data_IF_799903473117
#
_entry.id   IF_799903473117
#
_cell.length_a   1.000
_cell.length_b   1.000
_cell.length_c   1.000
_cell.angle_alpha   90.00
_cell.angle_beta   90.00
_cell.angle_gamma   90.00
#
_symmetry.space_group_name_H-M   'P 1'
#
loop_
_entity.id
_entity.type
_entity.pdbx_description
1 polymer ?
#
# COMPACT_ATOMS: atom_id res chain seq x y z
N UNK A 1 -11.25 -15.50 13.33
CA UNK A 1 -11.64 -16.00 12.07
C UNK A 1 -11.37 -17.23 11.36
N UNK A 2 -11.89 -18.01 11.19
CA UNK A 2 -11.08 -19.33 10.47
C UNK A 2 -10.46 -19.23 9.29
N UNK A 3 -10.76 -18.19 8.51
CA UNK A 3 -10.10 -17.69 7.24
C UNK A 3 -10.26 -18.79 5.91
N UNK A 4 -11.16 -19.88 6.20
CA UNK A 4 -11.25 -21.11 5.40
C UNK A 4 -10.04 -21.91 4.89
N UNK A 5 -9.21 -21.60 5.92
CA UNK A 5 -7.79 -22.16 5.38
C UNK A 5 -7.33 -21.69 4.16
N UNK A 6 -7.45 -20.27 3.97
CA UNK A 6 -7.03 -19.58 2.61
C UNK A 6 -5.99 -18.61 3.46
N UNK A 7 -5.29 -18.58 4.66
CA UNK A 7 -3.86 -17.96 5.35
C UNK A 7 -2.82 -18.69 4.49
N UNK A 8 -2.11 -17.57 3.49
CA UNK A 8 -0.85 -17.98 3.42
C UNK A 8 0.26 -17.42 3.87
N UNK A 9 1.38 -17.24 4.24
CA UNK A 9 2.71 -16.35 5.06
C UNK A 9 2.52 -15.84 3.59
N UNK A 10 3.36 -14.60 3.83
CA UNK A 10 3.49 -13.33 3.12
C UNK A 10 4.92 -13.92 2.97
N UNK A 11 5.81 -14.17 1.48
CA UNK A 11 7.05 -14.25 1.26
C UNK A 11 7.72 -13.07 0.88
N UNK A 12 8.48 -12.30 1.36
CA UNK A 12 9.25 -11.41 1.03
C UNK A 12 10.95 -11.48 0.44
N UNK A 13 11.35 -10.79 -0.57
CA UNK A 13 12.74 -10.86 -0.68
C UNK A 13 13.59 -11.05 0.30
N UNK A 14 14.46 -11.41 -0.02
CA UNK A 14 15.46 -12.28 1.12
C UNK A 14 16.53 -10.98 1.33
N UNK A 15 17.03 -10.11 0.28
CA UNK A 15 18.00 -9.51 0.66
C UNK A 15 17.66 -8.01 -0.15
N UNK A 16 17.38 -7.07 0.74
CA UNK A 16 16.85 -6.03 0.58
C UNK A 16 18.32 -5.03 -0.24
N UNK A 17 19.50 -5.37 -0.39
CA UNK A 17 20.71 -4.53 -0.29
C UNK A 17 20.12 -4.60 -2.26
N UNK A 18 19.61 -5.69 -3.09
CA UNK A 18 19.43 -5.65 -4.33
C UNK A 18 18.85 -4.49 -4.75
N UNK A 19 17.74 -3.55 -3.85
CA UNK A 19 17.15 -2.53 -4.12
C UNK A 19 17.66 -1.18 -3.61
N UNK A 20 18.65 -1.68 -2.50
CA UNK A 20 19.86 -0.18 -1.91
C UNK A 20 20.25 0.69 -2.93
N UNK A 21 20.03 1.74 -2.85
CA UNK A 21 21.03 2.64 -4.08
C UNK A 21 22.00 3.19 -3.10
N UNK A 22 23.13 3.26 -4.19
CA UNK A 22 24.34 3.32 -3.69
C UNK A 22 24.60 4.85 -3.25
N UNK A 23 24.08 5.62 -2.57
CA UNK A 23 23.86 7.03 -2.36
C UNK A 23 25.22 7.82 -2.45
N UNK A 24 25.89 9.26 -3.17
CA UNK A 24 26.83 10.13 -2.75
C UNK A 24 26.15 11.35 -1.72
N UNK A 25 26.72 11.56 -0.93
CA UNK A 25 26.09 12.81 -0.32
C UNK A 25 25.79 13.52 -1.21
N UNK A 26 24.57 14.55 -1.49
CA UNK A 26 23.89 15.59 -1.98
C UNK A 26 24.23 15.53 -3.60
N UNK A 27 24.64 14.12 -3.47
CA UNK A 27 24.90 14.19 -5.77
C UNK A 27 23.82 13.04 -5.76
N UNK A 28 23.01 12.36 -5.07
CA UNK A 28 22.23 11.17 -5.65
C UNK A 28 20.92 11.99 -5.39
N UNK A 29 19.95 11.74 -6.69
CA UNK A 29 18.77 11.69 -6.43
C UNK A 29 17.99 10.82 -7.21
N UNK A 30 16.96 10.20 -6.93
CA UNK A 30 15.53 9.27 -6.92
C UNK A 30 14.29 9.33 -6.76
N UNK A 31 13.56 8.97 -7.76
CA UNK A 31 12.02 8.35 -7.74
C UNK A 31 11.77 7.56 -6.41
N UNK A 32 11.52 8.06 -5.13
CA UNK A 32 11.73 6.77 -4.05
C UNK A 32 10.18 5.69 -4.69
N UNK A 33 9.28 6.36 -4.91
CA UNK A 33 8.04 5.21 -5.34
C UNK A 33 8.73 4.49 -6.46
N UNK A 34 9.57 5.34 -7.46
CA UNK A 34 9.37 3.79 -8.48
C UNK A 34 10.28 2.67 -8.58
N UNK A 35 11.72 3.36 -7.16
CA UNK A 35 12.74 2.13 -6.72
C UNK A 35 11.70 0.76 -5.66
N UNK A 36 10.68 1.93 -5.13
CA UNK A 36 9.69 0.96 -3.98
C UNK A 36 8.57 -0.05 -5.20
N UNK A 37 8.04 0.15 -6.05
CA UNK A 37 8.07 -0.26 -7.33
C UNK A 37 8.22 -1.80 -7.67
N UNK A 38 10.03 -1.59 -7.51
CA UNK A 38 10.92 -2.67 -8.35
C UNK A 38 10.99 -3.51 -7.14
N UNK A 39 10.68 -3.32 -6.11
CA UNK A 39 10.82 -4.02 -4.53
C UNK A 39 9.24 -5.04 -4.44
N UNK A 40 8.18 -4.23 -4.52
CA UNK A 40 6.73 -4.56 -4.61
C UNK A 40 6.61 -5.27 -5.80
N UNK A 41 7.44 -5.77 -7.34
CA UNK A 41 7.25 -6.26 -8.19
C UNK A 41 7.62 -7.71 -7.72
N UNK A 42 8.38 -7.82 -6.88
CA UNK A 42 9.63 -8.92 -6.76
C UNK A 42 8.45 -9.59 -5.40
N UNK A 43 7.90 -8.79 -4.80
CA UNK A 43 6.54 -9.33 -3.52
C UNK A 43 5.37 -9.92 -4.72
N UNK A 44 4.66 -9.51 -5.06
CA UNK A 44 3.63 -9.89 -6.23
C UNK A 44 4.26 -11.10 -7.04
N UNK A 45 5.39 -11.56 -7.41
CA UNK A 45 5.81 -12.23 -7.98
C UNK A 45 6.26 -13.79 -7.44
N UNK A 46 6.65 -13.54 -6.04
CA UNK A 46 6.64 -14.56 -5.31
C UNK A 46 5.08 -15.16 -4.52
N UNK A 47 4.07 -14.00 -4.48
CA UNK A 47 2.87 -13.71 -3.62
C UNK A 47 1.68 -13.64 -4.97
N UNK A 48 2.08 -14.74 -5.74
CA UNK A 48 0.89 -14.66 -7.38
C UNK A 48 -0.50 -14.85 -6.76
N UNK A 49 -0.85 -15.51 -5.58
CA UNK A 49 -2.53 -15.57 -5.33
C UNK A 49 -3.05 -14.88 -4.18
N UNK A 50 -1.94 -14.24 -3.10
CA UNK A 50 -2.55 -14.04 -1.71
C UNK A 50 -1.95 -12.51 -1.71
N UNK A 51 -1.21 -11.61 -3.13
CA UNK A 51 -0.99 -10.01 -2.39
C UNK A 51 -2.10 -9.32 -3.68
N UNK A 52 -2.21 -8.36 -3.12
CA UNK A 52 -2.95 -7.10 -3.97
C UNK A 52 -2.40 -6.11 -3.76
N UNK A 53 -2.63 -5.18 -4.96
CA UNK A 53 -2.68 -3.72 -4.60
C UNK A 53 -3.98 -2.96 -5.09
N UNK A 54 -4.24 -2.03 -3.99
CA UNK A 54 -5.46 -1.31 -4.48
C UNK A 54 -5.16 0.02 -4.80
N UNK A 55 -5.59 0.96 -5.22
CA UNK A 55 -5.63 2.36 -5.92
C UNK A 55 -6.69 3.25 -6.49
N UNK A 56 -7.12 4.17 -6.55
CA UNK A 56 -8.25 5.01 -7.41
C UNK A 56 -7.54 5.38 -8.54
N UNK A 57 -7.07 4.71 -9.44
CA UNK A 57 -6.64 4.86 -10.91
C UNK A 57 -5.11 5.46 -11.17
N UNK A 58 -4.27 5.22 -9.71
CA UNK A 58 -3.02 6.00 -9.83
C UNK A 58 -1.62 5.09 -9.71
N UNK A 59 -1.89 4.03 -10.12
CA UNK A 59 -0.85 3.10 -9.74
C UNK A 59 0.31 3.67 -10.74
N UNK A 60 0.42 4.19 -12.04
CA UNK A 60 1.37 4.82 -13.03
C UNK A 60 1.86 6.03 -12.33
N UNK A 61 0.69 6.93 -12.09
CA UNK A 61 0.99 8.39 -11.71
C UNK A 61 1.93 8.50 -10.23
N UNK A 62 1.94 7.19 -9.23
CA UNK A 62 2.23 7.03 -8.09
C UNK A 62 4.09 6.31 -8.14
N UNK A 63 4.34 6.09 -9.54
CA UNK A 63 5.43 5.75 -10.11
C UNK A 63 5.42 4.52 -9.78
N UNK A 64 4.61 3.20 -9.71
CA UNK A 64 4.57 2.25 -9.45
C UNK A 64 4.47 1.18 -10.71
N UNK A 65 5.35 1.67 -11.99
CA UNK A 65 5.27 0.88 -12.86
C UNK A 65 5.86 -0.59 -13.14
N UNK A 66 6.95 -0.27 -12.38
CA UNK A 66 7.87 -2.09 -12.40
C UNK A 66 6.40 -2.80 -11.84
N UNK A 67 5.61 -2.60 -10.99
CA UNK A 67 4.30 -3.75 -10.66
C UNK A 67 4.08 -4.78 -12.09
N UNK A 68 3.54 -3.85 -13.00
CA UNK A 68 3.03 -4.60 -14.17
C UNK A 68 3.82 -4.87 -14.92
N UNK A 69 5.23 -5.21 -14.37
CA UNK A 69 6.05 -6.19 -15.08
C UNK A 69 6.04 -7.58 -14.55
N UNK A 70 5.12 -7.72 -13.51
CA UNK A 70 4.57 -9.08 -12.80
C UNK A 70 3.39 -9.10 -12.77
N UNK A 71 2.33 -8.44 -13.46
CA UNK A 71 1.38 -8.42 -12.81
C UNK A 71 0.24 -7.39 -13.70
N UNK A 72 -1.06 -7.27 -14.07
CA UNK A 72 -2.06 -6.25 -14.73
C UNK A 72 -3.18 -5.87 -13.57
N UNK A 73 -3.55 -5.11 -14.40
CA UNK A 73 -4.86 -4.53 -13.73
C UNK A 73 -5.87 -5.26 -13.63
N UNK A 74 -6.93 -6.24 -12.68
CA UNK A 74 -7.66 -6.49 -12.47
C UNK A 74 -9.14 -6.24 -13.02
N UNK A 75 -8.71 -7.26 -14.63
CA UNK A 75 -10.23 -6.87 -15.44
C UNK A 75 -11.15 -7.94 -15.27
N UNK A 76 -12.62 -7.94 -15.17
CA UNK A 76 -13.40 -8.82 -15.32
C UNK A 76 -14.35 -8.50 -16.69
N UNK A 77 -14.45 -7.41 -16.93
CA UNK A 77 -15.10 -7.23 -18.40
C UNK A 77 -14.66 -8.15 -19.88
N UNK A 78 -14.87 -7.76 -20.97
CA UNK A 78 -14.03 -7.87 -22.44
C UNK A 78 -12.73 -7.09 -22.61
N UNK A 79 -12.06 -7.74 -22.77
CA UNK A 79 -10.48 -7.23 -23.16
C UNK A 79 -10.46 -7.04 -24.60
N UNK A 80 -10.25 -5.72 -24.76
CA UNK A 80 -9.99 -6.08 -26.96
C UNK A 80 -8.25 -5.48 -27.02
N UNK A 81 -8.12 -5.54 -28.48
CA UNK A 81 -6.78 -5.75 -28.99
C UNK A 81 -6.14 -4.46 -28.22
N UNK A 82 -6.31 -3.13 -27.78
CA UNK A 82 -5.72 -2.15 -27.75
C UNK A 82 -5.88 -1.38 -26.09
N UNK A 83 -6.51 -2.68 -25.05
CA UNK A 83 -6.22 -2.64 -23.29
C UNK A 83 -5.00 -3.08 -23.63
N UNK A 84 -4.25 -2.62 -22.72
CA UNK A 84 -2.92 -2.39 -22.36
C UNK A 84 -2.80 -2.98 -20.50
N UNK A 85 -2.47 -3.54 -20.46
CA UNK A 85 -2.17 -3.90 -18.85
C UNK A 85 -3.14 -4.43 -17.75
N UNK A 86 -4.00 -5.38 -18.65
CA UNK A 86 -5.27 -5.49 -17.95
C UNK A 86 -5.09 -7.29 -18.39
N UNK A 87 -5.92 -7.72 -17.07
CA UNK A 87 -6.05 -9.32 -17.03
C UNK A 87 -7.02 -9.78 -16.27
N UNK A 88 -7.61 -10.87 -16.76
CA UNK A 88 -8.57 -11.68 -15.27
C UNK A 88 -7.49 -12.02 -14.10
N UNK A 89 -6.57 -12.20 -14.05
CA UNK A 89 -5.50 -12.51 -12.85
C UNK A 89 -4.90 -11.32 -12.33
N UNK A 90 -5.39 -9.92 -13.14
CA UNK A 90 -4.48 -9.17 -12.23
C UNK A 90 -4.62 -8.89 -10.70
N UNK A 91 -3.51 -8.32 -10.17
CA UNK A 91 -3.26 -8.17 -9.09
C UNK A 91 -3.18 -6.47 -8.81
N UNK A 92 -3.55 -6.01 -9.83
CA UNK A 92 -3.47 -4.26 -9.14
C UNK A 92 -5.61 -3.70 -9.58
N UNK A 93 -5.46 -3.04 -8.58
CA UNK A 93 -7.50 -2.73 -8.57
C UNK A 93 -7.29 -1.52 -8.41
N UNK A 94 -7.22 -0.78 -9.62
CA UNK A 94 -7.36 0.52 -9.35
C UNK A 94 -7.88 1.07 -10.78
N UNK A 95 -9.47 0.45 -10.86
CA UNK A 95 -9.82 0.67 -12.20
C UNK A 95 -11.22 1.20 -11.78
N UNK A 96 -11.18 1.80 -10.45
CA UNK A 96 -12.51 2.58 -9.61
C UNK A 96 -11.83 3.80 -8.98
N UNK A 97 -12.30 5.18 -9.60
CA UNK A 97 -12.00 5.98 -9.08
C UNK A 97 -12.87 6.16 -7.44
N UNK A 98 -12.52 5.75 -6.24
CA UNK A 98 -13.15 5.16 -5.36
C UNK A 98 -12.67 4.60 -4.35
N UNK A 99 -11.52 5.32 -3.34
CA UNK A 99 -10.87 5.34 -2.13
C UNK A 99 -11.44 4.19 -1.46
N UNK A 100 -13.18 4.68 -1.31
CA UNK A 100 -13.28 3.76 -0.25
C UNK A 100 -13.55 2.08 -0.88
N UNK A 101 -14.26 2.14 -1.94
CA UNK A 101 -14.37 1.19 -2.42
C UNK A 101 -12.80 0.42 -2.28
N UNK A 102 -11.44 0.54 -2.92
CA UNK A 102 -9.83 0.17 -2.95
C UNK A 102 -9.82 0.11 -1.69
N UNK A 103 -10.31 0.85 -0.07
CA UNK A 103 -9.81 0.20 0.79
C UNK A 103 -10.88 -1.00 1.44
N UNK A 104 -12.49 -0.59 1.54
CA UNK A 104 -13.40 -2.25 1.50
C UNK A 104 -12.74 -3.16 1.02
N UNK A 105 -12.17 -3.17 -0.38
CA UNK A 105 -11.97 -4.77 -1.20
C UNK A 105 -10.63 -5.21 -0.15
N UNK A 106 -9.71 -4.31 -0.06
CA UNK A 106 -8.30 -4.67 1.05
C UNK A 106 -8.57 -5.26 2.26
N UNK A 107 -9.65 -4.52 2.93
CA UNK A 107 -10.02 -4.94 4.27
C UNK A 107 -10.98 -6.45 4.19
N UNK A 108 -11.56 -6.47 3.23
CA UNK A 108 -12.33 -7.82 2.75
C UNK A 108 -11.25 -9.02 2.71
N UNK A 109 -10.02 -8.29 2.09
CA UNK A 109 -8.93 -9.29 1.63
C UNK A 109 -8.37 -9.72 2.61
N UNK A 110 -7.56 -8.84 3.07
CA UNK A 110 -6.91 -8.57 4.25
C UNK A 110 -7.28 -9.89 5.60
N UNK A 111 -8.60 -9.85 5.46
CA UNK A 111 -9.90 -10.28 6.45
C UNK A 111 -9.53 -11.84 6.22
N UNK A 112 -9.29 -12.09 5.10
CA UNK A 112 -9.56 -13.64 4.59
C UNK A 112 -7.79 -14.19 4.81
N UNK A 113 -6.93 -13.53 5.23
CA UNK A 113 -5.34 -13.90 5.41
C UNK A 113 -4.41 -13.55 4.34
N UNK A 114 -4.75 -13.10 3.49
CA UNK A 114 -4.17 -12.63 2.78
C UNK A 114 -3.65 -11.09 2.76
N UNK A 115 -2.29 -10.87 1.94
CA UNK A 115 -2.00 -9.58 1.85
C UNK A 115 -2.07 -8.44 0.72
N UNK A 116 -1.72 -7.00 0.96
CA UNK A 116 -1.89 -6.09 0.38
C UNK A 116 -1.59 -4.68 0.76
N UNK A 117 -1.61 -3.92 -0.24
CA UNK A 117 -2.16 -2.14 0.43
C UNK A 117 -2.41 -1.48 -0.59
N UNK A 118 -3.01 -0.34 0.20
CA UNK A 118 -3.68 0.92 -0.80
C UNK A 118 -2.83 1.47 -0.80
N UNK A 119 -2.56 2.76 -2.04
CA UNK A 119 -2.07 3.46 -2.42
C UNK A 119 -3.27 4.98 -2.43
N UNK A 120 -2.74 6.21 -2.40
CA UNK A 120 -3.64 7.15 -3.03
C UNK A 120 -2.94 8.57 -2.79
N UNK A 121 -3.39 9.88 -3.13
CA UNK A 121 -3.00 11.19 -2.86
C UNK A 121 -3.28 11.30 -1.29
N UNK A 122 -2.33 11.88 -1.17
CA UNK A 122 -2.39 12.64 0.29
C UNK A 122 -4.17 13.24 0.69
N UNK A 123 -4.68 14.48 -0.11
CA UNK A 123 -5.57 15.05 -0.30
C UNK A 123 -7.13 14.11 -0.42
N UNK A 124 -6.88 12.58 -1.16
CA UNK A 124 -8.28 12.07 -1.73
C UNK A 124 -8.28 11.20 -0.52
N UNK A 125 -7.65 10.44 0.09
CA UNK A 125 -7.35 9.23 1.17
C UNK A 125 -8.27 9.87 2.33
N UNK A 126 -8.91 10.97 3.02
CA UNK A 126 -9.55 11.50 3.34
C UNK A 126 -11.02 10.54 3.61
N UNK A 127 -11.64 9.94 2.68
CA UNK A 127 -12.52 9.43 2.08
C UNK A 127 -12.69 8.30 2.75
N UNK A 128 -11.76 7.71 3.30
CA UNK A 128 -11.50 6.84 3.93
C UNK A 128 -11.48 6.71 5.98
N UNK A 129 -11.04 7.80 5.93
CA UNK A 129 -11.27 8.60 8.02
C UNK A 129 -12.07 7.39 8.55
N UNK A 130 -13.49 7.65 8.62
CA UNK A 130 -13.96 6.57 9.09
C UNK A 130 -14.39 5.28 9.07
N UNK A 131 -13.89 4.68 7.56
CA UNK A 131 -13.50 3.47 7.48
C UNK A 131 -12.58 2.69 8.40
N UNK A 132 -11.24 3.32 8.27
CA UNK A 132 -10.38 3.53 8.88
C UNK A 132 -9.91 3.15 10.94
N UNK A 133 -11.56 4.17 11.10
CA UNK A 133 -11.37 4.11 12.36
C UNK A 133 -12.43 2.99 12.76
N UNK A 134 -12.65 2.50 12.00
CA UNK A 134 -13.98 1.19 11.85
C UNK A 134 -13.08 0.12 12.12
N UNK A 135 -11.74 0.03 11.62
CA UNK A 135 -10.90 -1.03 11.07
C UNK A 135 -9.56 -1.19 12.36
N UNK A 136 -9.52 0.13 12.73
CA UNK A 136 -9.02 0.10 14.16
C UNK A 136 -9.65 -0.42 15.17
N UNK A 137 -11.02 -0.09 15.42
CA UNK A 137 -11.94 -1.08 16.65
C UNK A 137 -11.79 -2.40 16.11
N UNK A 138 -12.05 -2.85 14.82
CA UNK A 138 -12.26 -3.97 14.86
C UNK A 138 -11.24 -4.97 15.44
N UNK A 139 -9.52 -4.19 15.01
CA UNK A 139 -8.81 -4.94 15.55
C UNK A 139 -8.50 -5.18 16.74
N UNK A 140 -8.47 -3.71 17.14
CA UNK A 140 -8.72 -3.71 19.00
C UNK A 140 -9.87 -5.33 19.49
N UNK A 141 -10.73 -5.21 19.34
CA UNK A 141 -11.83 -6.17 19.88
C UNK A 141 -10.96 -7.55 19.64
N UNK A 142 -10.78 -7.48 17.99
CA UNK A 142 -10.19 -9.15 17.27
C UNK A 142 -9.25 -9.59 18.54
N UNK A 143 -8.25 -8.46 18.84
CA UNK A 143 -7.18 -8.79 19.98
C UNK A 143 -7.79 -9.76 20.93
N UNK A 144 -8.61 -8.82 21.09
CA UNK A 144 -9.57 -9.34 22.71
C UNK A 144 -9.89 -11.19 22.55
N UNK A 145 -10.25 -11.61 21.44
CA UNK A 145 -10.74 -12.79 21.26
C UNK A 145 -9.54 -14.36 21.11
N UNK A 146 -9.37 -15.13 22.31
CA UNK A 146 -7.88 -15.93 22.18
C UNK A 146 -7.79 -16.60 21.19
N UNK A 147 -9.62 -17.55 20.46
CA UNK A 147 -8.94 -18.21 19.05
C UNK A 147 -8.90 -17.34 17.84
N UNK A 148 -9.04 -15.87 18.29
CA UNK A 148 -8.84 -15.41 16.71
C UNK A 148 -7.09 -15.25 16.30
N UNK A 149 -6.87 -15.60 15.18
CA UNK A 149 -5.58 -15.59 14.54
C UNK A 149 -5.42 -13.82 14.38
N UNK A 150 -3.77 -13.69 14.17
CA UNK A 150 -3.35 -12.25 13.73
C UNK A 150 -3.62 -12.35 12.29
N UNK A 151 -3.94 -11.00 12.01
CA UNK A 151 -4.21 -10.57 10.17
C UNK A 151 -3.19 -9.62 10.09
N UNK A 152 -2.89 -10.10 8.46
CA UNK A 152 -1.86 -8.37 7.92
C UNK A 152 -2.34 -7.49 8.30
N UNK A 153 -1.40 -6.58 8.37
CA UNK A 153 -1.95 -4.90 8.59
C UNK A 153 -2.66 -4.41 7.57
N UNK A 154 -3.50 -3.27 7.44
CA UNK A 154 -3.85 -2.65 6.82
C UNK A 154 -2.65 -1.40 6.49
N UNK A 155 -1.71 -1.38 4.94
CA UNK A 155 -0.62 -1.00 5.04
C UNK A 155 -1.58 0.37 3.86
N UNK A 156 -1.26 1.68 4.30
CA UNK A 156 -1.78 2.82 3.26
C UNK A 156 -0.19 3.16 2.94
N UNK A 157 -0.19 3.59 1.74
CA UNK A 157 0.87 4.44 1.41
C UNK A 157 0.52 5.52 0.49
N UNK A 158 0.52 6.56 1.15
CA UNK A 158 0.27 8.10 0.12
C UNK A 158 1.83 8.72 -0.21
N UNK A 159 1.21 9.38 -1.21
CA UNK A 159 2.05 10.23 -1.96
C UNK A 159 1.11 11.51 -2.47
N UNK A 160 1.96 12.41 -2.99
CA UNK A 160 1.82 14.27 -3.11
C UNK A 160 1.28 15.08 -1.80
N UNK A 161 2.08 14.63 -0.91
CA UNK A 161 1.77 15.46 0.50
C UNK A 161 2.00 16.68 0.56
N UNK A 162 1.91 17.46 1.42
CA UNK A 162 1.66 19.11 1.31
C UNK A 162 3.37 19.49 1.74
N UNK A 163 4.39 19.01 1.67
CA UNK A 163 5.26 19.53 2.08
C UNK A 163 6.48 19.35 1.13
N UNK A 164 5.82 19.21 0.07
CA UNK A 164 6.40 19.01 -1.25
C UNK A 164 5.89 19.18 -2.36
N UNK A 165 4.66 20.42 -2.03
CA UNK A 165 4.59 21.03 -3.06
C UNK A 165 4.28 20.41 -4.39
N UNK A 166 3.81 19.07 -4.64
CA UNK A 166 3.51 18.49 -5.83
C UNK A 166 2.99 19.02 -6.66
N UNK A 167 3.03 18.83 -8.47
CA UNK A 167 2.97 19.21 -9.65
C UNK A 167 1.49 19.60 -9.63
N UNK A 168 0.39 18.89 -8.88
CA UNK A 168 -1.01 18.73 -8.41
C UNK A 168 -1.24 20.04 -7.55
N UNK A 169 -0.47 20.53 -6.99
CA UNK A 169 -0.22 21.88 -6.47
C UNK A 169 -1.44 21.23 -5.21
N UNK A 170 -2.18 22.13 -4.51
CA UNK A 170 -2.98 22.65 -3.46
C UNK A 170 -4.14 21.48 -3.01
N UNK A 171 -4.48 21.61 -4.25
CA UNK A 171 -5.55 20.93 -4.36
C UNK A 171 -5.78 19.35 -4.07
N UNK A 172 -4.59 18.62 -4.44
CA UNK A 172 -3.56 17.40 -4.03
C UNK A 172 -3.03 17.21 -2.86
N UNK A 173 -3.00 18.02 -2.04
CA UNK A 173 -2.17 18.00 -0.83
C UNK A 173 -2.86 18.54 0.30
N UNK A 174 -3.07 17.28 2.12
CA UNK A 174 -4.11 17.67 2.62
C UNK A 174 -3.72 16.47 4.02
N UNK A 175 -2.63 17.40 4.93
CA UNK A 175 -2.16 16.22 6.21
C UNK A 175 -3.56 16.13 6.40
N UNK A 176 -4.63 16.61 6.76
CA UNK A 176 -5.66 15.93 7.52
C UNK A 176 -6.04 14.38 7.87
N UNK A 177 -5.28 13.76 6.91
CA UNK A 177 -5.52 11.89 7.34
C UNK A 177 -4.58 11.94 8.28
N UNK A 178 -3.57 12.30 8.37
CA UNK A 178 -2.11 12.24 9.03
C UNK A 178 -2.90 12.33 10.27
N UNK A 179 -3.19 13.70 10.80
CA UNK A 179 -3.99 14.33 11.98
C UNK A 179 -5.30 13.77 12.65
N UNK A 180 -5.77 13.19 11.74
CA UNK A 180 -6.76 12.28 11.69
C UNK A 180 -6.40 11.16 12.76
N UNK A 181 -5.16 10.48 12.21
CA UNK A 181 -4.61 9.21 12.89
C UNK A 181 -3.43 9.36 13.80
N UNK A 182 -2.98 10.77 14.43
CA UNK A 182 -2.19 10.92 15.43
C UNK A 182 -2.58 10.89 16.70
N UNK A 183 -3.76 10.74 16.66
CA UNK A 183 -4.40 10.44 18.81
C UNK A 183 -5.12 9.34 18.61
N UNK A 184 -4.79 8.55 17.82
CA UNK A 184 -4.91 6.92 17.80
C UNK A 184 -3.97 6.01 18.60
N UNK A 185 -3.95 5.49 19.10
CA UNK A 185 -2.86 4.47 19.95
C UNK A 185 -2.04 3.80 19.04
N UNK A 186 -1.05 3.76 19.54
CA UNK A 186 0.71 3.49 18.63
C UNK A 186 0.22 1.88 19.04
N UNK A 187 -0.16 1.08 19.83
CA UNK A 187 -0.54 -0.27 19.51
C UNK A 187 -1.67 -0.70 18.52
N UNK A 188 -1.97 0.01 18.00
CA UNK A 188 -2.64 0.21 16.51
C UNK A 188 -2.17 0.56 15.31
N UNK A 189 -1.80 2.02 15.40
CA UNK A 189 -1.61 2.88 14.20
C UNK A 189 -0.01 3.61 14.17
N UNK A 190 0.50 3.18 13.40
CA UNK A 190 1.81 3.90 13.13
C UNK A 190 2.27 4.41 11.94
N UNK A 191 2.70 5.61 11.84
CA UNK A 191 2.70 6.72 11.04
C UNK A 191 4.43 6.83 10.65
N UNK A 192 4.94 6.44 9.03
CA UNK A 192 6.26 6.68 8.88
C UNK A 192 6.38 7.51 7.44
N UNK A 193 7.53 8.29 8.04
CA UNK A 193 8.18 9.45 7.15
C UNK A 193 9.46 8.91 6.77
N UNK A 194 9.13 7.87 5.55
CA UNK A 194 10.47 7.78 4.98
C UNK A 194 11.37 8.73 3.97
N UNK A 195 12.63 8.90 4.70
CA UNK A 195 12.85 10.98 3.95
C UNK A 195 13.93 10.39 2.31
N UNK A 196 14.32 8.78 2.34
CA UNK A 196 14.89 8.38 1.20
C UNK A 196 14.36 7.60 0.50
N UNK A 197 14.93 6.88 -0.56
CA UNK A 197 14.74 5.88 -1.26
C UNK A 197 14.66 4.17 -0.23
N UNK A 198 16.01 3.88 0.41
CA UNK A 198 16.41 2.99 0.64
C UNK A 198 15.61 2.90 2.46
N UNK A 199 15.14 3.84 3.25
CA UNK A 199 14.12 4.17 3.99
C UNK A 199 13.11 3.76 3.91
N UNK A 200 12.55 4.18 2.61
CA UNK A 200 11.51 3.92 2.27
C UNK A 200 11.08 2.30 2.25
N UNK A 201 12.26 1.69 1.35
CA UNK A 201 12.27 0.10 0.95
C UNK A 201 12.21 -0.63 2.57
N UNK A 202 12.89 -0.34 3.13
CA UNK A 202 13.13 -0.89 4.51
C UNK A 202 11.82 -0.96 5.63
N UNK A 203 11.54 0.78 5.30
CA UNK A 203 10.03 0.80 5.83
C UNK A 203 9.07 -0.37 5.40
N UNK A 204 9.07 -0.31 4.38
CA UNK A 204 7.85 -0.99 3.66
C UNK A 204 8.35 -2.25 3.81
N UNK A 205 9.06 -2.79 3.80
CA UNK A 205 9.42 -4.62 4.36
C UNK A 205 9.22 -4.72 5.67
N UNK A 206 9.37 -3.80 6.59
CA UNK A 206 9.07 -3.97 7.75
C UNK A 206 7.64 -3.88 7.79
N UNK A 207 7.06 -3.15 7.32
CA UNK A 207 5.35 -3.21 7.76
C UNK A 207 4.51 -4.27 6.89
N UNK A 208 4.93 -4.83 6.07
CA UNK A 208 4.42 -6.24 5.37
C UNK A 208 4.46 -7.42 6.58
N UNK A 209 5.63 -7.23 7.32
CA UNK A 209 5.71 -7.66 8.15
C UNK A 209 5.21 -7.76 9.43
N UNK A 210 4.28 -6.87 9.48
CA UNK A 210 4.01 -6.34 10.93
C UNK A 210 2.00 -7.07 10.71
N UNK A 211 1.59 -7.10 12.19
CA UNK A 211 0.41 -8.11 12.17
C UNK A 211 -0.61 -6.98 12.77
N UNK A 212 -2.20 -6.98 12.68
CA UNK A 212 -2.49 -6.48 13.41
C UNK A 212 -2.32 -4.67 13.64
N UNK A 213 -1.61 -4.23 12.85
CA UNK A 213 -1.67 -2.75 12.37
C UNK A 213 -2.64 -2.16 11.34
N UNK A 214 -2.06 -0.76 11.95
CA UNK A 214 -2.99 0.17 10.28
C UNK A 214 -1.13 1.10 10.44
N UNK A 215 -0.74 0.55 9.26
CA UNK A 215 0.27 1.39 8.99
C UNK A 215 0.11 2.39 8.23
N UNK A 216 0.72 3.86 8.22
CA UNK A 216 0.62 5.16 7.17
C UNK A 216 2.28 5.53 6.83
N UNK A 217 2.42 4.84 5.35
CA UNK A 217 3.43 5.56 4.88
C UNK A 217 3.11 6.62 3.93
N UNK A 218 4.12 7.84 4.31
CA UNK A 218 4.00 9.16 3.34
C UNK A 218 5.23 9.29 2.78
N UNK A 219 5.67 8.76 1.38
CA UNK A 219 6.51 8.40 0.66
C UNK A 219 6.46 9.67 -0.53
N UNK A 220 7.63 9.89 -1.67
CA UNK A 220 8.12 11.29 -2.12
C UNK A 220 8.03 10.38 -3.47
N UNK A 221 6.74 10.81 -4.71
CA UNK A 221 7.22 10.08 -6.04
C UNK A 221 8.03 10.99 -6.71
N UNK A 222 8.47 12.29 -6.40
CA UNK A 222 9.53 13.05 -7.05
C UNK A 222 10.86 13.13 -6.81
N UNK A 223 12.07 13.71 -7.54
CA UNK A 223 13.34 13.67 -7.45
C UNK A 223 13.76 14.56 -6.66
#
# INVERSE_FOLDING_TARGET
STNGGIKKELILPENLDKYALKVKRGQTQSEDMRNLGAYIKDVISLNKDNYIICGPDEALSNRLNHVFEATTRKWNTKIIKQDELLGRNGRVIDSILSEHACEGMLEGYLLTGRHGFIHSYEAFVRIIDSMVSQHAKWIKMAKEIPWRKELSSLNILLTSHCWQQDHNGFTHQDPGFINHLLPKKSDTIRIYLPFDTNTLISTFDHISRTKNYINLVVASKHM
#
